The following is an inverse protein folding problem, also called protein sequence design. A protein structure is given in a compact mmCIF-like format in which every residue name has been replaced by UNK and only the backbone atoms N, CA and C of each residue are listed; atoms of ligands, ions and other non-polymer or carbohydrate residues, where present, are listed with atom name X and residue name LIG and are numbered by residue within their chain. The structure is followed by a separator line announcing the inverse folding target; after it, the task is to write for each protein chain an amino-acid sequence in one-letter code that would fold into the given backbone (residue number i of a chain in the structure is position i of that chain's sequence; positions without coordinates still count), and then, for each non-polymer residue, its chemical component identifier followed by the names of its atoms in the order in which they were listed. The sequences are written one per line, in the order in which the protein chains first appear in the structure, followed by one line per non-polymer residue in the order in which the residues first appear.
data_IF_786206309768
#
_entry.id   IF_786206309768
#
_cell.length_a   1.000
_cell.length_b   1.000
_cell.length_c   1.000
_cell.angle_alpha   90.00
_cell.angle_beta   90.00
_cell.angle_gamma   90.00
#
_symmetry.space_group_name_H-M   'P 1'
#
loop_
_entity.id
_entity.type
_entity.pdbx_description
1 polymer ?
#
# COMPACT_ATOMS: atom_id res chain seq x y z
N UNK A 1 15.07 16.63 32.53
CA UNK A 1 14.50 16.34 30.85
C UNK A 1 15.39 15.55 30.57
N UNK A 2 14.94 14.27 29.82
CA UNK A 2 15.08 13.84 29.26
C UNK A 2 14.80 13.07 27.61
N UNK A 3 15.33 13.20 27.04
CA UNK A 3 14.93 12.77 25.33
C UNK A 3 15.12 11.32 25.02
N UNK A 4 14.20 10.35 24.66
CA UNK A 4 14.40 9.21 24.87
C UNK A 4 13.80 8.31 23.21
N UNK A 5 14.60 7.69 22.93
CA UNK A 5 14.42 6.74 21.95
C UNK A 5 13.44 5.10 22.27
N UNK A 6 12.30 4.78 22.02
CA UNK A 6 11.74 3.44 22.14
C UNK A 6 12.03 2.31 20.97
N UNK A 7 12.34 1.80 21.75
CA UNK A 7 12.19 0.52 20.38
C UNK A 7 11.04 -0.59 20.67
N UNK A 8 10.89 -1.55 19.57
CA UNK A 8 9.43 -2.25 19.99
C UNK A 8 8.28 -1.75 20.56
N UNK A 9 8.00 -0.27 20.23
CA UNK A 9 6.69 0.29 20.76
C UNK A 9 5.22 -0.39 20.85
N UNK A 10 4.94 -1.09 19.44
CA UNK A 10 3.80 -2.10 19.69
C UNK A 10 4.01 -3.33 19.64
N UNK A 11 3.40 -4.17 19.80
CA UNK A 11 3.04 -5.44 20.64
C UNK A 11 2.41 -6.29 19.51
N UNK A 12 2.15 -7.81 19.79
CA UNK A 12 1.66 -8.18 18.41
C UNK A 12 0.35 -7.82 18.89
N UNK A 13 -0.60 -7.41 19.95
CA UNK A 13 -1.79 -7.40 19.81
C UNK A 13 -2.07 -5.65 19.58
N UNK A 14 -1.22 -4.81 19.42
CA UNK A 14 -1.07 -3.81 18.38
C UNK A 14 -1.62 -2.57 19.34
N UNK A 15 -1.19 -2.78 21.07
CA UNK A 15 -1.12 -2.15 21.84
C UNK A 15 0.46 -1.87 22.42
N UNK A 16 0.34 -0.55 22.21
CA UNK A 16 1.84 0.48 22.62
C UNK A 16 2.24 0.05 24.30
N UNK A 17 3.94 0.08 23.91
CA UNK A 17 4.17 -0.89 25.03
C UNK A 17 5.02 0.49 25.44
N UNK A 18 5.14 1.20 26.91
CA UNK A 18 6.12 2.16 26.93
C UNK A 18 7.30 1.75 27.69
N UNK A 19 7.74 1.25 28.22
CA UNK A 19 8.47 -0.40 28.64
C UNK A 19 8.97 0.12 30.20
N UNK A 20 7.56 0.74 30.56
CA UNK A 20 7.28 1.25 32.22
C UNK A 20 7.82 2.77 32.77
N UNK A 21 7.64 3.53 31.51
CA UNK A 21 7.70 4.81 31.53
C UNK A 21 6.61 5.54 31.80
N UNK A 22 6.25 6.63 32.89
CA UNK A 22 5.42 7.38 33.05
C UNK A 22 4.50 7.80 32.23
N UNK A 23 3.82 7.90 31.45
CA UNK A 23 2.93 8.06 30.55
C UNK A 23 2.88 10.08 30.86
N UNK A 24 2.30 10.01 32.13
CA UNK A 24 1.75 11.16 32.89
C UNK A 24 3.09 12.67 32.82
N UNK A 25 4.50 11.94 32.50
CA UNK A 25 5.46 13.09 32.98
C UNK A 25 5.83 13.32 31.44
N UNK A 26 5.21 12.74 29.79
CA UNK A 26 5.54 12.85 28.48
C UNK A 26 5.20 14.61 28.50
N UNK A 27 5.98 14.88 27.89
CA UNK A 27 5.45 16.33 27.44
C UNK A 27 4.60 16.27 26.12
N UNK A 28 3.34 16.82 26.12
CA UNK A 28 2.49 17.04 25.13
C UNK A 28 2.82 17.12 23.68
N UNK A 29 2.68 16.51 22.56
CA UNK A 29 3.23 17.36 21.48
C UNK A 29 4.83 16.66 21.05
N UNK A 30 4.90 15.95 22.32
CA UNK A 30 6.97 15.33 22.05
C UNK A 30 6.80 14.25 21.30
N UNK A 31 5.76 13.14 21.32
CA UNK A 31 5.56 11.66 20.73
C UNK A 31 5.90 11.88 19.23
N UNK A 32 6.84 11.15 18.48
CA UNK A 32 6.87 10.92 17.70
C UNK A 32 7.02 9.52 17.21
N UNK A 33 6.06 8.92 16.27
CA UNK A 33 5.81 7.45 16.63
C UNK A 33 6.53 7.08 14.56
N UNK A 34 7.30 6.19 14.62
CA UNK A 34 7.62 5.48 13.03
C UNK A 34 7.13 3.80 13.46
N UNK A 35 5.70 3.85 12.59
CA UNK A 35 5.20 2.83 12.65
C UNK A 35 5.90 1.77 11.33
N UNK A 36 6.61 1.98 10.48
CA UNK A 36 7.46 1.09 9.67
C UNK A 36 8.81 0.46 10.85
N UNK A 37 9.26 1.31 11.56
CA UNK A 37 10.57 0.42 12.05
C UNK A 37 9.93 0.02 13.86
N UNK A 38 8.88 0.53 13.97
CA UNK A 38 8.29 0.18 15.51
C UNK A 38 9.12 1.50 16.17
N UNK A 39 9.69 2.25 15.84
CA UNK A 39 9.91 3.64 17.46
C UNK A 39 9.37 4.23 17.52
N UNK A 40 9.53 4.84 18.40
CA UNK A 40 8.99 6.22 19.14
C UNK A 40 10.34 7.18 19.69
N UNK A 41 10.21 8.21 18.96
CA UNK A 41 11.00 9.67 20.53
C UNK A 41 10.05 10.35 20.78
N UNK A 42 10.63 10.67 21.95
CA UNK A 42 9.76 11.47 23.15
C UNK A 42 10.70 12.11 23.89
N UNK A 43 10.26 12.70 24.52
CA UNK A 43 10.40 14.22 25.80
C UNK A 43 9.96 13.65 26.78
N UNK A 44 10.26 13.45 27.96
CA UNK A 44 10.12 13.63 29.13
C UNK A 44 10.47 14.27 30.36
N UNK A 45 9.45 14.76 31.48
CA UNK A 45 10.27 14.76 32.82
C UNK A 45 10.65 13.78 33.52
N UNK A 46 10.65 12.35 33.31
CA UNK A 46 11.11 11.48 34.33
C UNK A 46 12.61 11.26 35.04
N UNK A 47 12.81 11.50 36.01
CA UNK A 47 14.27 11.73 36.17
C UNK A 47 15.10 10.51 35.92
N UNK A 48 14.57 9.46 36.77
CA UNK A 48 14.96 7.83 36.77
C UNK A 48 14.30 7.43 35.53
N UNK A 49 15.09 6.62 34.44
CA UNK A 49 14.73 5.78 33.28
C UNK A 49 14.51 4.30 34.07
N UNK A 50 13.59 3.66 33.47
CA UNK A 50 13.14 2.57 33.72
C UNK A 50 14.71 1.59 33.00
N UNK A 51 15.31 0.50 33.55
CA UNK A 51 16.29 -0.15 33.33
C UNK A 51 15.81 -1.42 32.05
N UNK A 52 15.16 -0.70 30.92
CA UNK A 52 14.81 -1.70 29.59
C UNK A 52 16.12 -1.61 28.27
N UNK A 53 16.18 -2.78 27.92
CA UNK A 53 17.24 -2.68 26.63
C UNK A 53 16.19 -1.97 24.95
N UNK A 54 14.98 -1.73 25.37
CA UNK A 54 14.54 -0.96 24.47
C UNK A 54 14.27 0.39 24.74
N UNK A 55 15.09 0.84 25.72
CA UNK A 55 14.99 2.44 26.11
C UNK A 55 16.04 2.94 26.01
N UNK A 56 16.54 3.87 24.95
CA UNK A 56 17.42 4.47 24.99
C UNK A 56 17.72 6.09 24.97
N UNK A 57 18.44 6.68 25.83
CA UNK A 57 18.60 7.98 26.17
C UNK A 57 19.81 8.72 24.65
N UNK A 58 18.66 9.75 24.14
CA UNK A 58 19.59 10.30 23.15
C UNK A 58 19.97 12.06 23.95
N UNK A 59 20.72 12.65 23.03
CA UNK A 59 20.73 13.76 23.22
C UNK A 59 19.70 14.08 22.75
N UNK A 60 19.76 15.55 22.70
CA UNK A 60 18.71 16.92 22.51
C UNK A 60 18.81 17.04 21.06
N UNK A 61 20.05 16.91 20.34
CA UNK A 61 20.18 16.98 19.03
C UNK A 61 19.78 15.75 17.77
N UNK A 62 20.23 14.86 18.83
CA UNK A 62 19.60 13.20 17.84
C UNK A 62 17.88 13.49 18.20
N UNK A 63 17.51 13.70 19.02
CA UNK A 63 16.01 13.64 19.12
C UNK A 63 15.25 14.57 18.00
N UNK A 64 15.98 16.11 17.75
CA UNK A 64 15.45 17.21 16.81
C UNK A 64 15.92 16.29 15.41
N UNK A 65 16.72 15.94 15.47
CA UNK A 65 16.95 14.81 14.01
C UNK A 65 16.03 13.94 13.74
N UNK A 66 15.67 13.38 14.71
CA UNK A 66 15.12 11.62 14.60
C UNK A 66 13.69 12.08 14.59
N UNK A 67 12.93 12.93 15.27
CA UNK A 67 11.84 13.54 15.44
C UNK A 67 11.72 14.53 13.41
N UNK A 68 12.11 15.32 13.27
CA UNK A 68 12.17 15.65 11.74
C UNK A 68 12.28 14.49 10.24
N UNK A 69 13.37 13.69 11.10
CA UNK A 69 13.22 12.57 10.10
C UNK A 69 11.93 11.89 9.92
N UNK A 70 11.49 11.20 10.89
CA UNK A 70 10.05 10.75 11.41
C UNK A 70 8.85 11.92 10.31
N UNK A 71 8.91 12.80 10.68
CA UNK A 71 7.92 14.30 10.19
C UNK A 71 8.00 14.16 8.85
N UNK A 72 9.17 14.17 8.17
CA UNK A 72 9.70 14.10 6.53
C UNK A 72 8.91 13.35 6.27
N UNK A 73 9.26 11.95 6.48
CA UNK A 73 8.93 11.02 6.11
C UNK A 73 7.60 10.62 6.14
N UNK A 74 6.95 11.02 7.07
CA UNK A 74 5.26 11.18 7.00
C UNK A 74 4.24 12.21 5.82
N UNK A 75 5.20 13.42 5.63
CA UNK A 75 5.19 14.39 4.44
C UNK A 75 5.50 13.55 3.28
N UNK A 76 6.80 12.92 3.29
CA UNK A 76 6.99 12.50 1.49
C UNK A 76 5.90 11.14 1.50
N UNK A 77 5.19 10.42 2.41
CA UNK A 77 4.52 9.58 2.51
C UNK A 77 2.90 10.24 1.93
N UNK A 78 3.20 11.77 0.71
CA UNK A 78 1.81 12.23 0.78
C UNK A 78 1.02 10.74 0.30
N UNK A 79 -0.40 10.21 0.49
CA UNK A 79 -1.22 9.41 -0.01
C UNK A 79 -1.55 10.13 -1.61
N UNK A 80 -0.77 9.09 -2.55
CA UNK A 80 -1.47 8.77 -3.53
C UNK A 80 -2.36 10.03 -4.31
N UNK A 81 -1.78 11.24 -4.80
CA UNK A 81 -3.77 11.75 -4.95
C UNK A 81 -4.61 11.24 -5.86
N UNK A 82 -5.60 11.29 -5.50
CA UNK A 82 -6.70 10.72 -6.46
C UNK A 82 -6.60 10.77 -7.82
N UNK A 83 -6.19 11.59 -8.27
CA UNK A 83 -5.39 11.61 -9.88
C UNK A 83 -5.02 10.68 -10.12
N UNK A 84 -3.57 10.09 -9.59
CA UNK A 84 -3.31 9.31 -9.75
C UNK A 84 -3.46 7.68 -9.58
N UNK A 85 -4.41 7.70 -8.73
CA UNK A 85 -5.33 6.50 -8.02
C UNK A 85 -6.14 6.21 -9.52
N UNK A 86 -6.86 7.20 -9.51
CA UNK A 86 -7.45 7.51 -10.97
C UNK A 86 -7.09 7.20 -12.29
N UNK A 87 -5.94 7.54 -12.59
CA UNK A 87 -5.29 7.47 -14.02
C UNK A 87 -4.66 5.75 -14.22
N UNK A 88 -4.11 5.24 -12.78
CA UNK A 88 -4.35 3.72 -12.74
C UNK A 88 -5.30 3.08 -13.06
N UNK A 89 -6.65 2.84 -12.60
CA UNK A 89 -7.87 2.63 -13.05
C UNK A 89 -8.05 2.59 -13.90
N UNK A 90 -8.22 3.74 -14.49
CA UNK A 90 -8.16 4.00 -16.16
C UNK A 90 -7.32 3.45 -17.10
N UNK A 91 -5.91 3.35 -16.97
CA UNK A 91 -4.92 2.64 -17.53
C UNK A 91 -5.17 1.00 -17.23
N UNK A 92 -5.75 0.13 -16.06
CA UNK A 92 -6.48 -0.76 -16.38
C UNK A 92 -7.17 -1.39 -16.87
N UNK A 93 -8.85 -0.63 -16.95
CA UNK A 93 -9.65 -0.44 -17.86
C UNK A 93 -9.38 -0.10 -19.64
N UNK A 94 -8.68 0.92 -19.85
CA UNK A 94 -8.22 0.68 -21.04
C UNK A 94 -7.58 -0.79 -21.49
N UNK A 95 -6.82 -1.18 -20.77
CA UNK A 95 -6.21 -2.49 -21.06
C UNK A 95 -6.78 -3.60 -21.35
N UNK A 96 -8.05 -4.07 -20.56
CA UNK A 96 -8.68 -4.74 -20.12
C UNK A 96 -10.17 -4.81 -21.76
N UNK A 97 -10.27 -3.51 -22.14
CA UNK A 97 -11.33 -3.06 -23.19
C UNK A 97 -10.24 -3.90 -24.59
N UNK A 98 -9.20 -3.73 -24.34
CA UNK A 98 -8.25 -3.50 -25.35
C UNK A 98 -8.32 -5.29 -26.06
N UNK A 99 -8.37 -5.84 -24.81
CA UNK A 99 -8.05 -7.54 -24.63
C UNK A 99 -9.45 -8.01 -25.38
N UNK A 100 -10.50 -7.43 -24.22
CA UNK A 100 -11.74 -8.02 -24.89
C UNK A 100 -12.23 -7.31 -26.49
N UNK A 101 -11.71 -6.71 -26.62
CA UNK A 101 -12.03 -6.35 -28.40
C UNK A 101 -11.31 -7.05 -29.40
N UNK A 102 -9.84 -7.61 -28.72
CA UNK A 102 -9.04 -8.52 -30.00
C UNK A 102 -9.51 -9.92 -29.71
N UNK A 103 -10.18 -10.62 -28.64
CA UNK A 103 -10.56 -11.27 -28.28
C UNK A 103 -12.22 -11.77 -29.44
N UNK A 104 -13.20 -10.38 -29.15
CA UNK A 104 -14.43 -10.67 -29.86
C UNK A 104 -14.33 -10.70 -30.78
N UNK A 105 -12.93 -9.78 -31.93
CA UNK A 105 -12.84 -9.77 -33.32
C UNK A 105 -12.13 -11.29 -33.71
N UNK A 106 -11.61 -11.51 -32.92
CA UNK A 106 -11.11 -13.32 -33.25
C UNK A 106 -11.75 -14.40 -33.66
N UNK A 107 -13.66 -14.20 -32.50
CA UNK A 107 -14.47 -15.44 -32.32
C UNK A 107 -15.31 -14.59 -33.38
N UNK A 108 -15.45 -13.02 -33.67
CA UNK A 108 -16.12 -13.20 -35.09
C UNK A 108 -15.80 -13.51 -36.24
N UNK A 109 -14.14 -13.54 -36.28
CA UNK A 109 -13.73 -13.95 -37.83
C UNK A 109 -14.19 -15.70 -37.89
N UNK A 110 -14.07 -16.47 -36.92
CA UNK A 110 -14.11 -17.85 -36.73
C UNK A 110 -15.36 -18.03 -36.99
N UNK A 111 -16.50 -17.32 -36.36
CA UNK A 111 -17.99 -17.53 -36.91
C UNK A 111 -18.13 -17.46 -38.03
N UNK A 112 -17.36 -16.23 -39.23
CA UNK A 112 -17.64 -16.17 -40.15
C UNK A 112 -17.27 -17.45 -41.43
N UNK A 113 -15.97 -17.60 -40.94
CA UNK A 113 -15.59 -19.23 -41.63
C UNK A 113 -16.62 -20.26 -41.30
N UNK A 114 -16.66 -20.50 -40.15
CA UNK A 114 -17.77 -21.44 -39.58
C UNK A 114 -19.26 -21.62 -40.89
N UNK A 115 -19.40 -20.02 -40.72
CA UNK A 115 -20.70 -19.79 -41.63
C UNK A 115 -20.36 -20.15 -42.70
N UNK A 116 -19.58 -19.76 -43.81
CA UNK A 116 -19.21 -20.05 -44.92
C UNK A 116 -18.98 -21.71 -45.12
N UNK A 117 -18.48 -22.49 -44.44
CA UNK A 117 -18.33 -23.89 -44.67
C UNK A 117 -19.80 -24.41 -44.63
N UNK A 118 -20.74 -23.93 -43.34
CA UNK A 118 -22.20 -24.32 -43.76
C UNK A 118 -22.88 -24.31 -44.55
N UNK A 119 -22.99 -22.85 -45.61
CA UNK A 119 -23.31 -22.40 -46.67
C UNK A 119 -22.76 -23.47 -47.40
N UNK A 120 -21.56 -23.64 -47.68
CA UNK A 120 -20.51 -24.46 -49.27
C UNK A 120 -21.29 -25.87 -48.57
N UNK A 121 -21.01 -26.46 -47.47
CA UNK A 121 -22.28 -27.65 -47.14
C UNK A 121 -23.28 -28.09 -47.53
N UNK A 122 -24.65 -26.32 -47.35
CA UNK A 122 -25.62 -26.68 -47.87
C UNK A 122 -26.06 -26.72 -49.65
N UNK A 123 -24.75 -26.14 -50.19
CA UNK A 123 -24.98 -26.05 -51.28
C UNK A 123 -24.74 -27.30 -52.41
N UNK A 124 -23.66 -28.12 -51.34
CA UNK A 124 -23.21 -29.52 -51.83
C UNK A 124 -24.50 -30.48 -52.02
N UNK A 125 -24.80 -30.26 -51.00
CA UNK A 125 -26.34 -31.27 -50.31
C UNK A 125 -27.48 -30.97 -51.28
N UNK A 126 -27.80 -29.89 -51.08
CA UNK A 126 -28.83 -29.06 -52.76
C UNK A 126 -28.85 -29.32 -53.98
N UNK A 127 -27.49 -29.56 -54.13
CA UNK A 127 -27.25 -29.85 -55.53
C UNK A 127 -27.14 -31.45 -55.70
N UNK A 128 -27.20 -32.18 -55.09
CA UNK A 128 -27.42 -33.62 -55.09
C UNK A 128 -28.90 -34.28 -54.93
N UNK A 129 -29.69 -32.99 -55.03
CA UNK A 129 -30.94 -33.37 -54.74
C UNK A 129 -31.79 -33.30 -56.48
N UNK A 130 -31.02 -33.31 -57.20
CA UNK A 130 -31.51 -33.06 -58.78
C UNK A 130 -31.10 -34.14 -59.81
N UNK A 131 -30.41 -34.98 -59.02
CA UNK A 131 -29.82 -36.35 -60.15
C UNK A 131 -30.32 -37.23 -60.02
#
# INVERSE_FOLDING_TARGET
MQYLKIINLIDNNGICQYKGLDVNKFFAGSQMVNFEENTCVIKTMEEEIPKNSDLTVLSEDDYISEFKNIENKRLSEKPKSEEEISQEKQQALNAKLLKDNAEIQIELNKQKELNADLLLKIAQLGGNANA
#
